data_IF_882516121541
#
_entry.id   IF_882516121541
#
_cell.length_a   1.000
_cell.length_b   1.000
_cell.length_c   1.000
_cell.angle_alpha   90.00
_cell.angle_beta   90.00
_cell.angle_gamma   90.00
#
_symmetry.space_group_name_H-M   'P 1'
#
loop_
_entity.id
_entity.type
_entity.pdbx_description
1 polymer ?
#
# COMPACT_ATOMS: atom_id res chain seq x y z
N UNK A 1 -34.02 18.80 46.25
CA UNK A 1 -33.87 18.13 44.85
C UNK A 1 -33.16 18.12 43.94
N UNK A 2 -31.87 17.04 44.02
CA UNK A 2 -30.95 17.31 42.69
C UNK A 2 -31.03 15.91 42.03
N UNK A 3 -31.50 15.77 40.73
CA UNK A 3 -31.68 14.73 40.00
C UNK A 3 -30.09 14.81 39.25
N UNK A 4 -29.37 13.52 39.13
CA UNK A 4 -27.89 13.48 38.51
C UNK A 4 -28.34 13.54 36.73
N UNK A 5 -27.24 14.40 35.98
CA UNK A 5 -27.25 14.38 34.80
C UNK A 5 -26.57 13.46 34.39
N UNK A 6 -27.11 12.44 33.38
CA UNK A 6 -26.73 11.69 32.19
C UNK A 6 -25.46 10.65 32.18
N UNK A 7 -25.39 10.03 32.60
CA UNK A 7 -24.39 8.94 31.78
C UNK A 7 -24.52 9.28 30.18
N UNK A 8 -23.47 9.94 29.79
CA UNK A 8 -22.65 10.03 28.11
C UNK A 8 -21.85 8.98 28.15
N UNK A 9 -22.06 7.76 27.71
CA UNK A 9 -21.25 6.54 27.55
C UNK A 9 -20.98 6.90 25.61
N UNK A 10 -20.44 7.81 25.65
CA UNK A 10 -20.40 7.85 24.07
C UNK A 10 -18.84 7.10 23.82
N UNK A 11 -19.11 6.01 23.93
CA UNK A 11 -17.82 5.09 23.66
C UNK A 11 -18.62 4.53 22.34
N UNK A 12 -18.01 4.43 21.15
CA UNK A 12 -18.82 3.97 20.11
C UNK A 12 -18.75 2.26 20.00
N UNK A 13 -20.05 2.11 20.01
CA UNK A 13 -20.51 0.23 20.27
C UNK A 13 -20.09 -0.44 18.82
N UNK A 14 -19.72 0.41 17.82
CA UNK A 14 -18.89 -0.34 16.79
C UNK A 14 -18.02 0.20 15.86
N UNK A 15 -16.42 0.08 15.83
CA UNK A 15 -15.57 0.89 15.46
C UNK A 15 -15.69 0.33 13.58
N UNK A 16 -16.79 0.68 12.90
CA UNK A 16 -17.06 0.76 11.28
C UNK A 16 -15.37 1.28 10.98
N UNK A 17 -14.59 0.70 11.17
CA UNK A 17 -13.13 1.42 11.08
C UNK A 17 -12.56 0.04 9.88
N UNK A 18 -12.78 1.06 8.11
CA UNK A 18 -11.78 -0.15 7.35
C UNK A 18 -10.37 0.26 8.15
N UNK A 19 -10.18 -1.14 8.09
CA UNK A 19 -8.36 -1.46 8.65
C UNK A 19 -7.37 -0.79 7.62
N UNK A 20 -8.27 -0.89 6.62
CA UNK A 20 -7.42 -0.56 5.13
C UNK A 20 -7.99 0.89 4.47
N UNK A 21 -7.64 1.90 4.67
CA UNK A 21 -7.76 2.99 4.45
C UNK A 21 -7.25 2.92 2.91
N UNK A 22 -8.08 2.78 1.33
CA UNK A 22 -7.56 2.71 0.30
C UNK A 22 -7.94 1.06 -0.55
N UNK A 23 -8.81 0.32 0.15
CA UNK A 23 -8.62 -1.12 -0.31
C UNK A 23 -10.50 -1.19 -0.18
N UNK A 24 -11.35 -0.32 -1.18
CA UNK A 24 -12.52 -0.51 -1.44
C UNK A 24 -12.75 -0.79 -2.78
N UNK A 25 -12.93 -2.78 -2.55
CA UNK A 25 -13.39 -3.56 -3.78
C UNK A 25 -14.93 -3.58 -4.01
N UNK A 26 -14.96 -3.12 -5.16
CA UNK A 26 -16.43 -3.90 -5.66
C UNK A 26 -17.66 -3.95 -4.22
N UNK A 27 -17.83 -2.79 -3.42
CA UNK A 27 -19.25 -3.02 -1.91
C UNK A 27 -18.33 -4.02 -1.22
N UNK A 28 -17.14 -4.31 -1.47
CA UNK A 28 -16.62 -5.61 -0.13
C UNK A 28 -16.09 -4.95 0.57
N UNK A 29 -16.51 -4.89 2.09
CA UNK A 29 -15.25 -4.45 3.12
C UNK A 29 -15.21 -5.83 3.43
N UNK A 30 -13.91 -6.15 3.42
CA UNK A 30 -13.43 -7.58 4.48
C UNK A 30 -13.07 -6.51 6.13
N UNK A 31 -14.09 -7.54 6.70
CA UNK A 31 -13.90 -7.22 8.57
C UNK A 31 -13.61 -8.40 9.09
N UNK A 32 -12.84 -7.72 10.10
CA UNK A 32 -12.18 -8.98 11.32
C UNK A 32 -13.63 -9.80 12.04
N UNK A 33 -14.55 -9.59 11.83
CA UNK A 33 -15.49 -9.53 13.10
C UNK A 33 -15.70 -11.23 12.83
N UNK A 34 -15.14 -12.01 12.67
CA UNK A 34 -15.65 -13.62 12.62
C UNK A 34 -14.35 -14.22 12.81
N UNK A 35 -13.35 -13.31 13.82
CA UNK A 35 -11.90 -13.98 14.19
C UNK A 35 -11.86 -14.90 15.28
N UNK A 36 -11.89 -16.09 15.46
CA UNK A 36 -11.46 -16.55 17.05
C UNK A 36 -10.35 -15.63 17.60
N UNK A 37 -9.43 -15.33 17.19
CA UNK A 37 -8.33 -14.51 17.78
C UNK A 37 -7.67 -13.48 16.82
N UNK A 38 -8.16 -12.08 17.55
CA UNK A 38 -8.59 -10.76 16.96
C UNK A 38 -7.02 -10.32 16.93
N UNK A 39 -6.70 -10.79 18.21
CA UNK A 39 -4.70 -9.92 18.59
C UNK A 39 -4.03 -10.79 17.62
N UNK A 40 -4.22 -12.03 17.81
CA UNK A 40 -3.35 -13.03 16.42
C UNK A 40 -3.61 -11.96 15.35
N UNK A 41 -4.85 -12.08 14.99
CA UNK A 41 -4.84 -11.64 13.34
C UNK A 41 -4.17 -10.25 13.16
N UNK A 42 -4.44 -9.45 14.05
CA UNK A 42 -4.07 -7.98 14.04
C UNK A 42 -2.59 -7.98 13.97
N UNK A 43 -1.37 -8.99 14.54
CA UNK A 43 -0.29 -9.30 14.27
C UNK A 43 0.63 -10.13 13.17
N UNK A 44 -0.92 -10.51 12.48
CA UNK A 44 -0.56 -11.18 11.05
C UNK A 44 -0.71 -9.89 10.08
N UNK A 45 -1.35 -9.26 10.28
CA UNK A 45 -1.75 -8.00 9.40
C UNK A 45 -0.87 -7.03 9.16
N UNK A 46 -0.36 -6.67 10.48
CA UNK A 46 0.97 -6.13 10.84
C UNK A 46 1.87 -6.48 10.32
N UNK A 47 2.17 -7.77 9.90
CA UNK A 47 3.35 -8.19 9.34
C UNK A 47 3.30 -8.48 7.52
N UNK A 48 2.00 -9.21 7.20
CA UNK A 48 1.62 -9.20 5.80
C UNK A 48 0.12 -8.92 5.75
N UNK A 49 -0.32 -7.63 5.47
CA UNK A 49 -1.12 -7.27 4.77
C UNK A 49 -1.96 -7.79 3.91
N UNK A 50 -2.95 -8.23 3.82
CA UNK A 50 -4.04 -8.79 3.12
C UNK A 50 -3.56 -8.61 1.33
N UNK A 51 -3.26 -6.80 0.91
CA UNK A 51 -3.22 -6.32 -0.18
C UNK A 51 -1.48 -6.82 -0.26
N UNK A 52 -0.84 -6.96 0.06
CA UNK A 52 0.45 -7.49 0.02
C UNK A 52 0.42 -9.39 -0.15
N UNK A 53 -1.03 -10.54 0.22
CA UNK A 53 -0.70 -11.65 0.06
C UNK A 53 -1.65 -11.79 -0.89
N UNK A 54 -3.01 -11.10 -1.30
CA UNK A 54 -3.52 -11.05 -2.51
C UNK A 54 -2.78 -10.86 -3.63
N UNK A 55 -2.02 -9.54 -3.47
CA UNK A 55 -0.60 -9.28 -4.37
C UNK A 55 0.15 -10.94 -5.00
N UNK A 56 0.53 -11.35 -4.19
CA UNK A 56 1.42 -12.62 -4.04
C UNK A 56 0.65 -13.62 -4.82
N UNK A 57 -0.65 -13.56 -4.34
CA UNK A 57 -1.97 -14.90 -4.91
C UNK A 57 -1.64 -14.21 -6.84
N UNK A 58 -2.10 -13.06 -6.78
CA UNK A 58 -2.29 -12.75 -8.37
C UNK A 58 -1.08 -12.52 -9.45
N UNK A 59 0.00 -12.59 -8.33
CA UNK A 59 1.89 -12.76 -9.61
C UNK A 59 1.60 -14.60 -9.64
N UNK A 60 1.43 -14.85 -8.47
CA UNK A 60 1.70 -17.15 -8.73
C UNK A 60 0.44 -17.28 -10.15
N UNK A 61 -1.14 -17.00 -9.75
CA UNK A 61 -1.96 -17.06 -10.90
C UNK A 61 -1.02 -16.40 -11.91
N UNK A 62 -0.75 -15.42 -11.82
CA UNK A 62 -0.42 -14.92 -13.73
C UNK A 62 0.53 -15.97 -14.49
N UNK A 63 1.74 -16.03 -13.75
CA UNK A 63 3.13 -17.05 -13.90
C UNK A 63 1.79 -18.38 -14.00
N UNK A 64 1.36 -18.98 -13.36
CA UNK A 64 0.36 -19.98 -14.13
C UNK A 64 -0.22 -19.92 -15.58
N UNK A 65 -1.05 -18.86 -15.23
CA UNK A 65 -1.40 -18.50 -16.52
C UNK A 65 -0.99 -18.52 -17.54
N UNK A 66 0.31 -17.89 -17.82
CA UNK A 66 1.57 -17.76 -18.33
C UNK A 66 2.12 -19.42 -18.95
N UNK A 67 2.21 -20.34 -18.47
CA UNK A 67 2.50 -21.83 -18.40
C UNK A 67 1.37 -22.56 -19.32
N UNK A 68 -0.22 -22.31 -19.07
CA UNK A 68 -1.12 -22.95 -19.77
C UNK A 68 -0.91 -22.93 -21.54
N UNK A 69 -0.80 -24.12 -22.37
CA UNK A 69 -0.87 -24.51 -23.57
C UNK A 69 -2.02 -23.74 -24.32
N UNK A 70 -3.20 -23.66 -23.84
CA UNK A 70 -3.96 -22.61 -24.73
C UNK A 70 -4.28 -21.18 -23.32
N UNK A 71 -3.39 -20.83 -23.45
CA UNK A 71 -3.55 -19.54 -22.67
C UNK A 71 -4.04 -18.38 -23.15
N UNK A 72 -3.64 -18.39 -24.95
CA UNK A 72 -4.17 -17.50 -25.64
C UNK A 72 -5.79 -18.00 -25.88
N UNK A 73 -5.76 -19.49 -25.91
CA UNK A 73 -7.76 -19.61 -26.58
C UNK A 73 -8.89 -19.65 -25.74
N UNK A 74 -8.92 -17.89 -25.73
CA UNK A 74 -10.40 -17.11 -25.51
C UNK A 74 -10.78 -18.01 -23.98
N UNK A 75 -10.06 -18.18 -22.70
CA UNK A 75 -10.68 -18.17 -21.63
C UNK A 75 -10.79 -16.99 -20.66
N UNK A 76 -11.71 -16.47 -21.19
CA UNK A 76 -11.77 -14.89 -20.66
C UNK A 76 -11.45 -14.53 -19.05
N UNK A 77 -11.32 -15.33 -18.13
CA UNK A 77 -10.85 -15.32 -16.68
C UNK A 77 -9.45 -15.21 -16.96
N UNK A 78 -8.86 -16.28 -17.89
CA UNK A 78 -7.16 -15.69 -18.13
C UNK A 78 -6.34 -14.50 -18.47
N UNK A 79 -7.33 -13.97 -19.91
CA UNK A 79 -7.34 -12.60 -20.34
C UNK A 79 -7.75 -11.62 -18.92
N UNK A 80 -8.81 -12.13 -18.10
CA UNK A 80 -8.80 -11.06 -17.02
C UNK A 80 -7.91 -10.55 -15.87
N UNK A 81 -7.38 -11.49 -16.04
CA UNK A 81 -6.28 -12.08 -14.78
C UNK A 81 -5.02 -10.92 -14.89
N UNK A 82 -4.56 -11.58 -16.92
CA UNK A 82 -3.33 -11.12 -16.73
C UNK A 82 -3.86 -9.21 -17.13
N UNK A 83 -4.87 -8.63 -17.44
CA UNK A 83 -5.41 -7.45 -17.89
C UNK A 83 -5.29 -6.55 -15.97
N UNK A 84 -5.67 -7.68 -15.69
CA UNK A 84 -6.06 -7.01 -13.85
C UNK A 84 -4.77 -6.67 -13.52
N UNK A 85 -3.87 -7.72 -13.59
CA UNK A 85 -2.34 -7.27 -13.10
C UNK A 85 -1.43 -6.01 -14.19
N UNK A 86 -2.07 -6.12 -15.29
CA UNK A 86 -1.27 -5.09 -16.06
C UNK A 86 -1.38 -3.57 -15.46
N UNK A 87 -2.93 -3.48 -14.96
CA UNK A 87 -3.16 -2.53 -14.77
C UNK A 87 -3.39 -1.92 -13.19
N UNK A 88 -2.64 -3.15 -12.28
CA UNK A 88 -2.55 -2.54 -10.89
C UNK A 88 -0.98 -2.28 -10.92
N UNK A 89 -0.14 -2.72 -11.62
CA UNK A 89 1.20 -2.72 -11.90
C UNK A 89 1.78 -1.10 -12.77
N UNK A 90 0.59 -0.83 -13.22
CA UNK A 90 0.97 0.81 -14.29
C UNK A 90 0.33 1.68 -12.87
N UNK A 91 -0.56 1.26 -11.90
CA UNK A 91 -0.71 2.04 -10.36
C UNK A 91 0.34 2.12 -9.46
N UNK A 92 0.73 0.93 -9.61
CA UNK A 92 1.92 1.03 -8.95
C UNK A 92 3.44 1.75 -9.15
N UNK A 93 3.03 1.60 -10.90
CA UNK A 93 4.16 2.38 -11.63
C UNK A 93 4.17 4.37 -11.08
N UNK A 94 2.91 4.18 -10.99
CA UNK A 94 1.93 5.76 -11.20
C UNK A 94 2.33 6.32 -9.95
N UNK A 95 2.05 5.82 -9.22
CA UNK A 95 2.35 6.25 -7.84
C UNK A 95 3.93 6.13 -7.45
N UNK A 96 4.55 5.26 -7.66
CA UNK A 96 6.32 5.38 -7.80
C UNK A 96 6.69 6.93 -8.31
N UNK A 97 6.22 7.17 -9.31
CA UNK A 97 6.76 8.36 -9.97
C UNK A 97 5.77 9.54 -9.29
N UNK A 98 5.06 9.35 -8.92
CA UNK A 98 4.61 10.80 -8.45
C UNK A 98 5.53 11.36 -6.94
N UNK A 99 5.84 9.68 -6.02
CA UNK A 99 6.63 9.63 -5.03
C UNK A 99 7.76 10.55 -5.52
N UNK A 100 7.78 10.28 -6.79
CA UNK A 100 10.08 10.61 -7.33
C UNK A 100 9.96 11.95 -7.67
N UNK A 101 8.43 12.28 -7.79
CA UNK A 101 8.33 14.11 -8.53
C UNK A 101 8.10 14.71 -7.15
N UNK A 102 7.65 14.34 -5.80
CA UNK A 102 7.28 15.11 -4.79
C UNK A 102 9.00 15.05 -4.13
N UNK A 103 9.78 13.91 -3.88
CA UNK A 103 10.97 14.09 -3.41
C UNK A 103 11.67 15.34 -4.16
N UNK A 104 11.68 15.16 -5.72
CA UNK A 104 12.28 16.31 -6.52
C UNK A 104 11.59 17.85 -6.02
N UNK A 105 10.67 17.87 -5.93
CA UNK A 105 9.65 19.28 -5.06
C UNK A 105 10.92 19.66 -3.83
N UNK A 106 10.58 18.44 -3.19
CA UNK A 106 11.14 19.28 -1.28
C UNK A 106 12.88 18.90 -1.02
N UNK A 107 13.39 18.34 -2.56
CA UNK A 107 15.12 18.73 -2.43
C UNK A 107 14.98 20.13 -3.26
N UNK A 108 14.36 20.50 -3.90
CA UNK A 108 14.72 22.10 -4.59
C UNK A 108 14.16 23.04 -3.40
N UNK A 109 12.98 22.73 -2.54
CA UNK A 109 12.69 23.82 -1.71
C UNK A 109 14.28 23.75 -0.43
N UNK A 110 14.62 22.80 -0.28
CA UNK A 110 15.46 22.87 1.43
C UNK A 110 16.92 23.16 0.38
N UNK A 111 16.92 22.85 -0.92
CA UNK A 111 17.75 24.16 -1.47
C UNK A 111 18.15 24.79 -1.72
N UNK A 112 17.27 26.21 -1.72
CA UNK A 112 16.63 27.11 -1.66
C UNK A 112 16.09 27.51 -0.69
N UNK A 113 16.14 27.13 0.59
CA UNK A 113 15.89 27.88 2.38
C UNK A 113 17.49 27.85 2.41
N UNK A 114 17.47 29.61 3.01
CA UNK A 114 18.36 30.11 4.24
C UNK A 114 18.53 29.45 5.02
N UNK A 115 18.06 28.61 5.80
CA UNK A 115 17.71 27.96 7.08
C UNK A 115 19.03 26.92 6.87
N UNK A 116 20.10 27.21 8.32
CA UNK A 116 21.18 26.33 8.06
C UNK A 116 20.95 24.65 8.21
N UNK A 117 19.93 24.49 9.17
CA UNK A 117 19.24 22.85 8.95
C UNK A 117 18.35 22.71 7.67
N UNK A 118 17.87 23.34 6.93
CA UNK A 118 17.36 22.83 5.73
C UNK A 118 18.80 22.90 4.70
N UNK A 119 19.61 23.19 4.57
CA UNK A 119 20.82 23.15 4.11
C UNK A 119 21.99 21.70 4.62
N UNK A 120 22.29 21.12 6.08
CA UNK A 120 22.03 20.28 6.37
C UNK A 120 21.62 19.16 5.58
N UNK A 121 20.06 18.74 6.16
CA UNK A 121 19.10 18.08 4.99
C UNK A 121 19.46 17.80 4.02
N UNK A 122 19.26 18.76 2.93
CA UNK A 122 19.84 18.71 1.29
C UNK A 122 20.86 18.17 1.40
N UNK A 123 22.34 18.72 2.05
CA UNK A 123 23.22 17.43 2.25
C UNK A 123 23.03 16.42 1.95
N UNK A 124 22.50 16.00 3.22
CA UNK A 124 22.66 14.58 3.65
C UNK A 124 21.58 13.62 3.02
N UNK A 125 20.69 14.22 2.06
CA UNK A 125 19.84 13.33 1.13
C UNK A 125 20.31 13.31 0.13
N UNK A 126 21.27 14.31 -0.58
CA UNK A 126 21.79 13.78 -1.59
C UNK A 126 23.00 12.68 -1.89
N UNK A 127 24.02 12.99 -0.73
CA UNK A 127 24.58 11.82 -0.04
C UNK A 127 23.78 10.84 -0.16
N UNK A 128 22.86 10.61 0.42
CA UNK A 128 21.93 9.20 0.29
C UNK A 128 21.13 8.46 -0.89
N UNK A 129 21.30 9.97 -1.49
CA UNK A 129 20.97 9.17 -3.13
C UNK A 129 22.04 9.32 -3.92
N UNK A 130 22.93 10.04 -4.02
CA UNK A 130 24.35 9.39 -4.80
C UNK A 130 24.72 7.74 -4.49
N UNK A 131 24.62 7.25 -3.05
CA UNK A 131 24.83 6.21 -2.67
C UNK A 131 23.84 4.79 -3.17
N UNK A 132 22.21 5.15 -3.82
CA UNK A 132 21.28 4.56 -3.90
C UNK A 132 21.67 4.46 -5.47
N UNK A 133 22.06 5.74 -5.80
CA UNK A 133 22.28 5.74 -7.48
C UNK A 133 24.02 5.03 -8.06
N UNK A 134 24.81 5.24 -7.38
CA UNK A 134 25.83 4.38 -7.12
C UNK A 134 25.65 2.75 -6.92
N UNK A 135 25.43 2.28 -6.32
CA UNK A 135 24.72 1.02 -5.93
C UNK A 135 23.91 0.44 -7.41
N UNK A 136 24.84 -0.84 -7.79
CA UNK A 136 24.35 -1.56 -9.06
C UNK A 136 22.95 -2.19 -8.92
N UNK A 137 21.91 -2.43 -9.45
CA UNK A 137 20.57 -2.79 -9.32
C UNK A 137 20.60 -4.18 -8.76
N UNK A 138 19.63 -3.87 -7.81
CA UNK A 138 19.63 -5.42 -6.95
C UNK A 138 18.73 -5.94 -8.15
N UNK A 139 19.32 -6.98 -8.27
CA UNK A 139 19.12 -8.46 -9.41
C UNK A 139 17.87 -8.83 -8.18
N UNK A 140 16.35 -9.24 -9.04
CA UNK A 140 15.08 -9.36 -8.59
C UNK A 140 15.57 -11.22 -9.02
#
# INVERSE_FOLDING_TARGET
MMRPWTDLALAPQKLWQSINQGWSFGNIIVNEQNSSAPQTEQAILARESYGRQIGKLLDAVNELVALQPDAGAGKAAFTEVKDLKARIDRVKTDVALQRIRQLRSDLDRLRRSDEAKDQEAYAAAMKALRTVLDAPPARR
#
